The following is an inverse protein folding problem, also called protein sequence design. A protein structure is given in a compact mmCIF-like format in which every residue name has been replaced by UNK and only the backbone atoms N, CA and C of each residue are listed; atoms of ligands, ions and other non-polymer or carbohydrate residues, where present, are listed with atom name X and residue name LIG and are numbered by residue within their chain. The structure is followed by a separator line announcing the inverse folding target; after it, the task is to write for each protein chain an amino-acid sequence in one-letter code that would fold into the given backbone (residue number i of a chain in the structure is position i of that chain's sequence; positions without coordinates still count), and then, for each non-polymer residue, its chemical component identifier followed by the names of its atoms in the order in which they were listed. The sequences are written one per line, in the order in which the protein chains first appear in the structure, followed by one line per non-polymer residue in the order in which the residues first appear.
data_IF_370944377649
#
_entry.id   IF_370944377649
#
_cell.length_a   1.000
_cell.length_b   1.000
_cell.length_c   1.000
_cell.angle_alpha   90.00
_cell.angle_beta   90.00
_cell.angle_gamma   90.00
#
_symmetry.space_group_name_H-M   'P 1'
#
loop_
_entity.id
_entity.type
_entity.pdbx_description
1 polymer ?
#
# COMPACT_ATOMS: atom_id res chain seq x y z
N UNK A 1 -9.42 -11.34 6.13
CA UNK A 1 -9.97 -12.09 6.59
C UNK A 1 -8.82 -11.80 7.91
N UNK A 2 -8.17 -11.95 7.98
CA UNK A 2 -6.58 -12.20 9.03
C UNK A 2 -7.23 -10.28 10.03
N UNK A 3 -7.17 -9.74 9.08
CA UNK A 3 -7.67 -8.18 9.70
C UNK A 3 -9.06 -8.22 10.65
N UNK A 4 -9.86 -8.52 9.46
CA UNK A 4 -11.49 -8.43 10.03
C UNK A 4 -10.87 -9.82 11.76
N UNK A 5 -10.74 -10.41 11.33
CA UNK A 5 -10.32 -11.91 12.94
C UNK A 5 -9.68 -10.86 13.80
N UNK A 6 -8.52 -10.34 13.67
CA UNK A 6 -7.67 -9.68 14.88
C UNK A 6 -8.46 -8.37 15.51
N UNK A 7 -9.52 -8.11 14.47
CA UNK A 7 -10.28 -6.42 14.96
C UNK A 7 -11.56 -7.25 15.71
N UNK A 8 -12.29 -8.40 15.64
CA UNK A 8 -13.19 -9.00 16.14
C UNK A 8 -12.65 -9.71 17.65
N UNK A 9 -11.36 -10.20 17.60
CA UNK A 9 -10.91 -11.25 18.80
C UNK A 9 -9.53 -10.95 19.81
N UNK A 10 -9.51 -9.44 19.18
CA UNK A 10 -8.36 -8.49 20.72
C UNK A 10 -8.50 -7.40 20.32
N UNK A 11 -9.43 -6.89 21.44
CA UNK A 11 -10.11 -5.69 21.72
C UNK A 11 -8.69 -4.68 21.84
N UNK A 12 -8.96 -3.53 21.39
CA UNK A 12 -7.89 -2.47 21.28
C UNK A 12 -6.64 -2.83 20.64
N UNK A 13 -6.59 -4.09 19.44
CA UNK A 13 -5.09 -4.23 18.72
C UNK A 13 -5.19 -2.97 17.79
N UNK A 14 -3.83 -2.83 17.61
CA UNK A 14 -3.18 -1.80 16.54
C UNK A 14 -2.36 -2.29 15.77
N UNK A 15 -3.27 -2.58 13.56
CA UNK A 15 -2.53 -2.79 12.35
C UNK A 15 -1.90 -2.30 12.60
N UNK A 16 -0.66 -2.32 12.31
CA UNK A 16 0.51 -1.72 11.04
C UNK A 16 0.52 -2.70 9.63
N UNK A 17 1.01 -2.00 8.90
CA UNK A 17 1.24 -2.42 7.45
C UNK A 17 2.16 -1.59 6.87
N UNK A 18 3.00 -2.22 5.64
CA UNK A 18 3.83 -1.98 4.88
C UNK A 18 3.54 -1.60 3.50
N UNK A 19 3.03 -0.63 2.56
CA UNK A 19 2.70 -1.07 1.25
C UNK A 19 4.12 -0.59 0.23
N UNK A 20 3.91 -1.38 -0.71
CA UNK A 20 5.30 -0.85 -1.85
C UNK A 20 4.37 -0.71 -3.51
N UNK A 21 4.26 0.87 -3.63
CA UNK A 21 4.02 1.01 -4.98
C UNK A 21 4.43 1.03 -5.81
N UNK A 22 4.06 0.64 -6.98
CA UNK A 22 4.83 0.74 -7.87
C UNK A 22 5.80 -0.88 -8.33
N UNK A 23 5.48 -1.81 -8.06
CA UNK A 23 5.80 -3.05 -8.22
C UNK A 23 5.65 -3.42 -9.28
N UNK A 24 6.52 -3.88 -10.14
CA UNK A 24 7.00 -4.26 -11.95
C UNK A 24 5.14 -5.17 -12.31
N UNK A 25 4.57 -5.10 -13.04
CA UNK A 25 3.33 -5.40 -13.34
C UNK A 25 1.94 -4.76 -12.48
N UNK A 26 2.21 -3.79 -11.76
CA UNK A 26 0.98 -3.73 -11.45
C UNK A 26 -0.13 -2.47 -11.93
N UNK A 27 -1.23 -2.76 -12.25
CA UNK A 27 -1.99 -2.23 -13.02
C UNK A 27 -3.07 -1.02 -12.29
N UNK A 28 -4.01 -0.51 -12.94
CA UNK A 28 -5.02 0.20 -11.97
C UNK A 28 -5.72 -0.26 -11.29
N UNK A 29 -6.55 -1.33 -11.78
CA UNK A 29 -7.34 -2.25 -11.08
C UNK A 29 -6.90 -2.52 -9.59
N UNK A 30 -5.25 -3.30 -9.90
CA UNK A 30 -4.37 -3.59 -8.63
C UNK A 30 -4.34 -2.31 -7.86
N UNK A 31 -3.90 -0.89 -8.25
CA UNK A 31 -3.99 -0.16 -7.31
C UNK A 31 -5.29 0.59 -6.58
N UNK A 32 -6.43 0.73 -7.40
CA UNK A 32 -8.01 0.55 -6.78
C UNK A 32 -7.98 -0.34 -5.60
N UNK A 33 -7.82 -1.20 -5.93
CA UNK A 33 -7.57 -2.36 -4.97
C UNK A 33 -6.63 -2.04 -3.37
N UNK A 34 -5.69 -1.70 -4.00
CA UNK A 34 -4.77 -1.32 -2.63
C UNK A 34 -5.69 -0.03 -1.87
N UNK A 35 -6.58 0.69 -2.72
CA UNK A 35 -7.05 2.13 -1.72
C UNK A 35 -7.92 1.79 -1.42
N UNK A 36 -9.16 0.94 -1.89
CA UNK A 36 -10.31 0.10 -1.29
C UNK A 36 -9.60 -0.79 -0.10
N UNK A 37 -8.45 -1.21 0.14
CA UNK A 37 -8.05 -2.14 1.35
C UNK A 37 -7.62 -1.09 2.71
N UNK A 38 -6.99 0.24 2.15
CA UNK A 38 -6.77 1.17 3.06
C UNK A 38 -7.98 2.26 3.55
N UNK A 39 -8.79 2.04 2.76
CA UNK A 39 -10.15 2.83 2.76
C UNK A 39 -10.83 1.73 3.79
N UNK A 40 -11.26 0.78 3.58
CA UNK A 40 -11.68 -0.06 4.54
C UNK A 40 -11.37 -0.39 5.91
N UNK A 41 -9.82 -0.11 6.20
CA UNK A 41 -9.70 -0.42 7.78
C UNK A 41 -8.87 0.94 8.16
N UNK A 42 -8.29 2.19 7.42
CA UNK A 42 -8.04 3.22 7.78
C UNK A 42 -6.62 2.87 8.97
N UNK A 43 -5.59 2.13 8.48
CA UNK A 43 -4.23 2.04 9.60
C UNK A 43 -3.77 2.72 9.80
N UNK A 44 -3.50 2.79 11.42
CA UNK A 44 -3.30 3.48 12.11
C UNK A 44 -1.91 3.41 11.72
N UNK A 45 -1.27 2.68 11.55
CA UNK A 45 0.06 2.90 11.08
C UNK A 45 0.33 2.38 9.27
N UNK A 46 0.74 3.28 8.80
CA UNK A 46 1.27 2.21 7.58
C UNK A 46 1.87 3.39 6.59
N UNK A 47 3.29 2.32 6.18
CA UNK A 47 4.28 2.41 5.66
C UNK A 47 4.33 2.42 4.26
N UNK A 48 4.64 3.82 3.42
CA UNK A 48 4.44 3.56 2.11
C UNK A 48 6.30 3.57 1.42
N UNK A 49 6.09 2.79 0.62
CA UNK A 49 7.38 3.17 -0.51
C UNK A 49 7.38 3.19 -1.54
N UNK A 50 8.58 2.91 -2.45
CA UNK A 50 8.59 2.96 -3.88
C UNK A 50 9.18 1.84 -4.08
N UNK A 51 8.33 0.90 -5.28
CA UNK A 51 9.37 -0.44 -5.52
C UNK A 51 10.93 -0.23 -6.05
N UNK A 52 11.36 -0.68 -5.34
CA UNK A 52 13.33 -0.64 -5.93
C UNK A 52 13.54 -2.56 -6.23
N UNK A 53 14.29 -2.20 -7.53
CA UNK A 53 14.69 -3.63 -7.74
C UNK A 53 15.89 -3.43 -7.39
N UNK A 54 15.68 -4.75 -6.86
CA UNK A 54 17.09 -5.48 -5.92
C UNK A 54 17.60 -6.69 -6.75
N UNK A 55 19.05 -6.28 -7.35
CA UNK A 55 19.93 -7.55 -7.92
C UNK A 55 19.40 -8.82 -7.56
N UNK A 56 19.25 -10.05 -8.34
CA UNK A 56 18.96 -11.29 -8.24
C UNK A 56 17.75 -11.65 -8.39
N UNK A 57 16.78 -10.67 -7.40
CA UNK A 57 15.37 -11.22 -7.91
C UNK A 57 14.47 -11.16 -9.53
N UNK A 58 13.28 -11.94 -9.33
CA UNK A 58 12.67 -12.01 -10.46
C UNK A 58 11.93 -11.04 -10.65
N UNK A 59 11.70 -10.29 -9.72
CA UNK A 59 10.72 -8.36 -10.25
C UNK A 59 12.03 -7.68 -10.86
N UNK A 60 12.84 -8.17 -10.05
CA UNK A 60 14.15 -6.83 -11.57
C UNK A 60 14.35 -6.99 -12.90
N UNK A 61 14.04 -8.18 -13.63
CA UNK A 61 14.02 -8.41 -14.45
C UNK A 61 12.60 -8.06 -15.34
N UNK A 62 11.49 -7.79 -14.47
CA UNK A 62 10.38 -7.66 -15.10
C UNK A 62 9.56 -6.19 -14.95
N UNK A 63 8.89 -5.98 -16.20
CA UNK A 63 8.37 -4.80 -16.91
C UNK A 63 8.36 -3.54 -15.86
N UNK A 64 9.19 -2.49 -15.34
CA UNK A 64 8.70 -1.38 -14.91
C UNK A 64 7.32 -0.44 -14.89
N UNK A 65 6.80 -0.05 -13.72
CA UNK A 65 5.91 0.81 -13.74
C UNK A 65 5.74 1.95 -14.46
N UNK A 66 5.51 3.28 -15.22
CA UNK A 66 5.72 4.38 -15.73
C UNK A 66 6.12 4.89 -13.62
N UNK A 67 6.99 5.62 -14.26
CA UNK A 67 7.00 6.71 -13.05
C UNK A 67 6.28 7.73 -12.37
N UNK A 68 5.46 8.05 -13.64
CA UNK A 68 4.51 8.85 -13.49
C UNK A 68 3.35 8.33 -12.63
N UNK A 69 3.13 7.39 -13.19
CA UNK A 69 2.02 6.76 -12.06
C UNK A 69 2.58 6.22 -10.75
N UNK A 70 3.44 5.77 -10.32
CA UNK A 70 4.29 5.30 -9.48
C UNK A 70 4.24 6.71 -8.34
N UNK A 71 4.61 7.93 -9.14
CA UNK A 71 4.61 8.67 -8.12
C UNK A 71 2.99 9.32 -8.11
N UNK A 72 2.23 9.22 -9.11
CA UNK A 72 0.36 9.80 -8.59
C UNK A 72 -0.03 8.82 -7.69
N UNK A 73 0.20 7.42 -7.38
CA UNK A 73 -0.25 6.74 -6.81
C UNK A 73 0.60 7.04 -5.67
N UNK A 74 1.87 6.76 -5.46
CA UNK A 74 2.23 7.44 -3.99
C UNK A 74 1.84 8.47 -3.21
N UNK A 75 1.19 9.86 -4.09
CA UNK A 75 0.95 11.02 -3.45
C UNK A 75 -0.68 10.62 -2.76
N UNK A 76 -1.21 10.02 -4.10
CA UNK A 76 -2.49 9.32 -3.63
C UNK A 76 -2.88 8.89 -2.13
N UNK A 77 -2.08 8.00 -2.17
CA UNK A 77 -1.90 7.01 -0.76
C UNK A 77 -1.41 8.01 0.76
N UNK A 78 -0.15 8.66 0.39
CA UNK A 78 0.06 9.84 1.33
C UNK A 78 -1.05 10.65 1.73
N UNK A 79 -1.50 11.54 0.43
CA UNK A 79 -2.63 11.86 1.01
C UNK A 79 -3.94 11.45 1.98
N UNK A 80 -4.50 10.39 1.32
CA UNK A 80 -5.27 9.21 2.15
C UNK A 80 -5.03 9.42 3.71
N UNK A 81 -3.90 8.72 3.61
CA UNK A 81 -3.00 8.50 5.54
C UNK A 81 -3.11 10.13 6.05
N UNK A 82 -2.73 11.15 5.67
CA UNK A 82 -3.13 12.54 6.12
C UNK A 82 -4.11 12.67 6.46
N UNK A 83 -4.99 12.35 5.54
CA UNK A 83 -6.56 12.98 5.73
C UNK A 83 -7.38 12.27 7.10
N UNK A 84 -6.53 11.13 7.81
CA UNK A 84 -7.58 10.69 9.25
C UNK A 84 -6.53 10.37 9.90
N UNK A 85 -5.38 10.65 9.67
CA UNK A 85 -4.29 10.71 10.53
C UNK A 85 -3.74 12.02 11.07
N UNK A 86 -4.30 13.42 11.43
CA UNK A 86 -3.92 14.38 11.86
C UNK A 86 -3.27 14.55 12.82
N UNK A 87 -1.92 15.27 12.51
CA UNK A 87 -0.17 14.94 13.09
C UNK A 87 -1.09 15.60 14.23
#
# INVERSE_FOLDING_TARGET
KVVDTLLERVPGITIATDIICGFPGETEEDWEMTMALCRKYDFIELHLSQFYPRPGTPAARMKKVNSREVKRRSRELTNYIESYLPH
#
